data_IF_522363381538
#
_entry.id   IF_522363381538
#
_cell.length_a   1.000
_cell.length_b   1.000
_cell.length_c   1.000
_cell.angle_alpha   90.00
_cell.angle_beta   90.00
_cell.angle_gamma   90.00
#
_symmetry.space_group_name_H-M   'P 1'
#
loop_
_entity.id
_entity.type
_entity.pdbx_description
1 polymer ?
#
# COMPACT_ATOMS: atom_id res chain seq x y z
N UNK A 1 -31.04 -5.32 -5.43
CA UNK A 1 -31.04 -4.01 -5.28
C UNK A 1 -30.45 -2.76 -5.85
N UNK A 2 -30.78 -1.72 -6.50
CA UNK A 2 -29.63 -1.00 -6.83
C UNK A 2 -29.12 -0.20 -6.18
N UNK A 3 -27.78 -0.27 -6.58
CA UNK A 3 -27.20 -0.04 -5.76
C UNK A 3 -26.40 1.26 -6.38
N UNK A 4 -27.64 2.97 -5.22
CA UNK A 4 -27.03 3.98 -5.81
C UNK A 4 -25.98 4.61 -5.64
N UNK A 5 -24.88 3.64 -6.16
CA UNK A 5 -23.83 4.91 -6.33
C UNK A 5 -23.39 6.10 -6.53
N UNK A 6 -23.09 6.72 -5.04
CA UNK A 6 -22.73 8.42 -5.75
C UNK A 6 -21.59 8.71 -6.37
N UNK A 7 -21.40 7.86 -7.03
CA UNK A 7 -20.52 8.37 -8.69
C UNK A 7 -21.52 8.57 -9.29
N UNK A 8 -22.70 8.34 -9.75
CA UNK A 8 -23.80 9.15 -10.06
C UNK A 8 -23.85 10.66 -9.79
N UNK A 9 -22.88 11.39 -8.71
CA UNK A 9 -23.10 12.74 -8.48
C UNK A 9 -21.62 12.88 -9.11
N UNK A 10 -21.49 14.45 -9.68
CA UNK A 10 -20.33 15.28 -10.78
C UNK A 10 -19.75 15.17 -9.18
N UNK A 11 -17.97 15.19 -10.28
CA UNK A 11 -16.94 15.68 -8.94
C UNK A 11 -17.12 17.03 -8.66
N UNK A 12 -16.92 17.32 -7.34
CA UNK A 12 -17.22 18.25 -7.09
C UNK A 12 -16.04 19.61 -7.24
N UNK A 13 -14.97 18.96 -8.35
CA UNK A 13 -13.77 19.80 -8.54
C UNK A 13 -13.79 19.97 -9.79
N UNK A 14 -14.28 19.42 -10.57
CA UNK A 14 -14.20 19.19 -12.17
C UNK A 14 -13.74 20.70 -12.62
N UNK A 15 -14.62 21.75 -12.18
CA UNK A 15 -14.34 22.81 -12.97
C UNK A 15 -12.66 23.59 -12.57
N UNK A 16 -12.58 23.26 -11.01
CA UNK A 16 -11.44 23.52 -10.63
C UNK A 16 -10.14 22.97 -11.15
N UNK A 17 -10.38 21.47 -11.51
CA UNK A 17 -9.48 20.90 -12.34
C UNK A 17 -9.48 21.58 -13.80
N UNK A 18 -10.08 21.85 -14.59
CA UNK A 18 -10.26 22.31 -15.70
C UNK A 18 -9.15 23.42 -15.91
N UNK A 19 -9.54 24.68 -14.69
CA UNK A 19 -8.86 25.75 -14.37
C UNK A 19 -7.16 25.30 -14.61
N UNK A 20 -6.82 24.70 -13.31
CA UNK A 20 -5.40 24.18 -13.45
C UNK A 20 -4.74 23.81 -14.56
N UNK A 21 -5.65 22.96 -15.14
CA UNK A 21 -4.82 22.16 -16.18
C UNK A 21 -4.58 23.00 -17.42
N UNK A 22 -5.47 24.31 -17.68
CA UNK A 22 -5.29 25.12 -18.47
C UNK A 22 -3.75 26.00 -18.15
N UNK A 23 -3.88 26.10 -17.11
CA UNK A 23 -2.72 26.84 -16.25
C UNK A 23 -1.82 26.18 -16.45
N UNK A 24 -1.86 24.68 -15.98
CA UNK A 24 -0.01 23.81 -16.10
C UNK A 24 0.44 23.83 -17.77
N UNK A 25 -0.78 23.84 -18.55
CA UNK A 25 -0.44 23.61 -20.10
C UNK A 25 -0.15 25.16 -21.03
N UNK A 26 0.19 26.40 -19.66
CA UNK A 26 0.50 27.40 -20.01
C UNK A 26 1.92 27.96 -19.06
N UNK A 27 2.05 26.62 -18.70
CA UNK A 27 3.30 27.18 -17.22
C UNK A 27 4.66 26.66 -18.20
N UNK A 28 5.90 27.57 -17.78
CA UNK A 28 7.20 26.88 -18.12
C UNK A 28 7.29 25.15 -17.62
N UNK A 29 7.95 24.31 -18.40
CA UNK A 29 8.43 23.34 -17.88
C UNK A 29 9.21 22.95 -16.90
N UNK A 30 8.70 22.30 -15.62
CA UNK A 30 9.47 22.44 -14.54
C UNK A 30 10.71 21.31 -14.51
N UNK A 31 11.43 22.18 -13.99
CA UNK A 31 12.99 21.47 -13.78
C UNK A 31 12.69 19.97 -13.41
N UNK A 32 13.72 19.47 -13.47
CA UNK A 32 13.62 17.58 -12.98
C UNK A 32 14.12 17.79 -11.88
N UNK A 33 13.92 17.12 -11.15
CA UNK A 33 13.50 16.85 -9.70
C UNK A 33 15.39 16.28 -8.74
N UNK A 34 15.94 14.90 -9.97
CA UNK A 34 16.81 14.19 -9.99
C UNK A 34 16.25 12.85 -8.95
N UNK A 35 15.17 13.24 -8.74
CA UNK A 35 14.19 11.86 -7.75
C UNK A 35 14.35 10.75 -8.91
N UNK A 36 14.80 9.54 -8.88
CA UNK A 36 14.60 8.41 -10.02
C UNK A 36 13.89 6.98 -9.14
N UNK A 37 13.85 5.94 -10.35
CA UNK A 37 13.62 4.70 -9.76
C UNK A 37 14.51 3.86 -8.89
N UNK A 38 15.81 4.55 -8.76
CA UNK A 38 16.50 3.98 -7.84
C UNK A 38 17.01 5.13 -6.35
N UNK A 39 16.31 6.19 -6.37
CA UNK A 39 16.22 6.90 -5.22
C UNK A 39 14.96 5.90 -4.35
N UNK A 40 13.46 5.30 -5.00
CA UNK A 40 12.75 4.52 -4.00
C UNK A 40 13.66 3.66 -3.51
N UNK A 41 14.47 2.51 -4.52
CA UNK A 41 15.11 1.30 -4.01
C UNK A 41 16.18 1.60 -3.19
N UNK A 42 16.62 2.45 -2.83
CA UNK A 42 17.70 2.87 -1.90
C UNK A 42 17.11 3.07 -0.23
N UNK A 43 16.01 3.82 -0.86
CA UNK A 43 14.91 4.29 0.46
C UNK A 43 14.50 2.80 1.07
N UNK A 44 13.85 1.54 0.11
CA UNK A 44 13.40 0.55 0.35
C UNK A 44 14.63 -0.31 0.89
N UNK A 45 15.83 -0.20 0.22
CA UNK A 45 16.86 -0.56 0.79
C UNK A 45 17.44 -0.93 2.47
N UNK A 46 17.54 0.64 2.36
CA UNK A 46 17.86 1.43 3.72
C UNK A 46 16.95 0.80 4.82
N UNK A 47 15.61 0.68 4.45
CA UNK A 47 14.80 0.22 5.71
C UNK A 47 15.05 -1.54 5.97
N UNK A 48 15.03 -2.16 4.57
CA UNK A 48 15.15 -3.78 4.89
C UNK A 48 15.99 -4.31 6.01
N UNK A 49 17.58 -3.36 5.40
CA UNK A 49 18.98 -3.82 6.07
C UNK A 49 19.12 -3.36 7.49
N UNK A 50 17.74 -2.57 7.83
CA UNK A 50 18.26 -2.13 9.03
C UNK A 50 17.04 -3.12 10.08
N UNK A 51 15.81 -3.06 9.30
CA UNK A 51 15.55 -4.40 9.95
C UNK A 51 15.90 -5.39 9.74
N UNK A 52 16.26 -6.30 9.20
CA UNK A 52 17.02 -7.53 9.28
C UNK A 52 17.62 -7.82 10.64
N UNK A 53 18.75 -7.15 10.73
CA UNK A 53 19.30 -7.61 12.02
C UNK A 53 18.23 -7.80 13.77
N UNK A 54 17.14 -7.00 13.46
CA UNK A 54 15.95 -7.28 14.27
C UNK A 54 15.23 -8.53 13.93
N UNK A 55 15.37 -9.35 12.91
CA UNK A 55 14.62 -10.50 13.02
C UNK A 55 15.48 -11.38 13.97
N UNK A 56 14.51 -12.23 14.41
CA UNK A 56 14.24 -13.28 15.70
C UNK A 56 14.88 -14.56 14.70
N UNK A 57 14.96 -15.92 15.79
CA UNK A 57 14.90 -17.06 15.29
C UNK A 57 14.26 -17.86 14.36
N UNK A 58 12.43 -17.30 14.74
CA UNK A 58 11.77 -17.72 14.46
C UNK A 58 11.79 -17.17 12.71
N UNK A 59 12.03 -16.12 12.25
CA UNK A 59 11.48 -14.93 11.31
C UNK A 59 11.16 -13.88 11.22
N UNK A 60 10.61 -13.66 12.35
CA UNK A 60 9.82 -12.63 13.03
C UNK A 60 10.80 -11.40 12.87
N UNK A 61 10.51 -10.09 12.66
CA UNK A 61 10.88 -8.64 12.37
C UNK A 61 9.92 -8.20 14.16
N UNK A 62 11.29 -8.22 14.87
CA UNK A 62 10.72 -7.95 16.52
C UNK A 62 11.25 -6.53 16.72
N UNK A 63 10.23 -5.95 17.49
CA UNK A 63 10.27 -4.56 17.87
C UNK A 63 11.30 -4.23 19.11
N UNK A 64 12.71 -3.52 18.88
CA UNK A 64 12.83 -3.65 20.20
C UNK A 64 12.86 -2.42 21.19
N UNK A 65 12.01 -1.78 20.80
CA UNK A 65 11.03 -0.87 21.99
C UNK A 65 10.29 -0.82 22.37
N UNK A 66 9.11 -1.91 22.00
CA UNK A 66 7.95 -2.09 22.66
C UNK A 66 7.66 -3.42 23.30
N UNK A 67 7.14 -4.41 24.28
CA UNK A 67 6.79 -5.54 24.55
C UNK A 67 6.72 -6.35 22.96
N UNK A 68 6.68 -7.85 23.01
CA UNK A 68 6.73 -8.55 21.92
C UNK A 68 5.01 -8.54 21.87
N UNK A 69 4.35 -8.52 21.14
CA UNK A 69 3.72 -8.82 20.74
C UNK A 69 3.72 -9.14 19.20
N UNK A 70 2.82 -10.30 18.74
CA UNK A 70 2.84 -11.16 17.89
C UNK A 70 1.88 -10.75 16.82
N UNK A 71 0.86 -9.72 16.61
CA UNK A 71 0.21 -9.50 15.78
C UNK A 71 0.73 -8.13 15.17
N UNK A 72 1.32 -7.46 15.90
CA UNK A 72 1.57 -6.36 15.72
C UNK A 72 3.35 -6.48 14.87
N UNK A 73 3.85 -7.60 15.27
CA UNK A 73 5.13 -8.10 14.17
C UNK A 73 4.90 -9.00 13.20
N UNK A 74 3.82 -9.57 13.32
CA UNK A 74 3.80 -10.34 11.56
C UNK A 74 3.23 -9.04 11.07
N UNK A 75 2.57 -7.97 11.15
CA UNK A 75 2.51 -7.02 10.50
C UNK A 75 3.80 -6.24 9.53
N UNK A 76 4.82 -5.94 10.61
CA UNK A 76 5.58 -5.58 10.32
C UNK A 76 6.49 -6.31 9.63
N UNK A 77 6.16 -7.77 9.65
CA UNK A 77 7.34 -8.84 8.89
C UNK A 77 6.75 -8.77 7.76
N UNK A 78 5.00 -8.75 7.35
CA UNK A 78 4.40 -8.87 5.88
C UNK A 78 4.80 -7.52 5.66
N UNK A 79 4.77 -6.10 5.91
CA UNK A 79 6.00 -5.00 5.39
C UNK A 79 7.48 -5.18 4.50
N UNK A 80 8.34 -6.11 5.96
CA UNK A 80 9.29 -5.99 5.28
C UNK A 80 9.25 -7.41 4.04
N UNK A 81 8.76 -8.56 4.29
CA UNK A 81 8.41 -9.15 3.23
C UNK A 81 7.72 -8.67 1.64
N UNK A 82 7.45 -7.87 1.90
CA UNK A 82 6.82 -6.94 0.44
C UNK A 82 8.20 -6.21 0.01
N UNK A 83 8.48 -5.10 1.01
CA UNK A 83 9.63 -4.94 0.46
C UNK A 83 10.74 -5.17 0.11
N UNK A 84 11.19 -6.38 0.72
CA UNK A 84 12.77 -7.52 0.26
C UNK A 84 11.92 -8.08 -0.72
N UNK A 85 10.82 -8.61 -1.26
CA UNK A 85 10.80 -9.13 -2.31
C UNK A 85 10.99 -7.88 -3.50
N UNK A 86 10.13 -7.14 -3.54
CA UNK A 86 10.36 -6.14 -4.78
C UNK A 86 11.84 -5.94 -5.11
N UNK A 87 12.98 -5.44 -3.95
CA UNK A 87 14.09 -5.40 -4.03
C UNK A 87 14.48 -6.59 -4.67
N UNK A 88 14.31 -7.79 -4.42
CA UNK A 88 14.91 -9.19 -5.14
C UNK A 88 14.57 -9.21 -6.63
N UNK A 89 13.18 -8.87 -6.65
CA UNK A 89 13.09 -8.64 -7.97
C UNK A 89 14.04 -7.70 -9.31
N UNK A 90 13.94 -6.68 -8.37
CA UNK A 90 14.43 -5.64 -8.88
C UNK A 90 16.35 -5.64 -8.99
N UNK A 91 16.74 -7.02 -8.53
CA UNK A 91 18.64 -7.37 -8.61
C UNK A 91 19.11 -6.61 -7.13
N UNK A 92 18.42 -6.29 -6.51
CA UNK A 92 18.84 -6.04 -5.10
C UNK A 92 18.61 -7.04 -3.83
N UNK A 93 19.44 -6.65 -2.98
CA UNK A 93 19.62 -7.62 -1.93
C UNK A 93 19.12 -9.18 -2.15
N UNK A 94 20.26 -9.75 -2.45
CA UNK A 94 20.06 -11.01 -3.11
C UNK A 94 21.18 -12.00 -2.03
N UNK A 95 21.56 -11.06 -1.46
CA UNK A 95 22.40 -11.97 -0.08
C UNK A 95 21.11 -12.01 1.22
N UNK A 96 20.06 -11.33 0.99
CA UNK A 96 18.81 -11.44 2.26
C UNK A 96 18.13 -12.45 1.77
N UNK A 97 18.34 -13.19 0.72
CA UNK A 97 16.82 -14.20 0.35
C UNK A 97 17.10 -15.26 1.60
N UNK A 98 17.66 -15.66 2.32
CA UNK A 98 17.35 -16.52 3.41
C UNK A 98 16.24 -15.99 4.29
N UNK A 99 16.42 -14.41 5.01
CA UNK A 99 15.45 -14.05 5.66
C UNK A 99 14.48 -13.53 5.14
N UNK A 100 14.26 -12.94 4.04
CA UNK A 100 13.24 -13.34 3.35
C UNK A 100 12.23 -14.89 3.40
N UNK A 101 12.75 -15.89 3.73
CA UNK A 101 12.26 -17.26 3.38
C UNK A 101 11.65 -17.28 5.29
N UNK A 102 12.47 -16.88 5.83
CA UNK A 102 12.54 -17.11 7.04
C UNK A 102 11.03 -16.25 7.92
N UNK A 103 11.02 -15.35 7.45
CA UNK A 103 9.82 -14.04 7.30
C UNK A 103 8.41 -14.80 7.19
N UNK A 104 8.69 -15.00 5.81
CA UNK A 104 7.46 -16.21 4.55
C UNK A 104 7.25 -17.17 5.80
N UNK A 105 8.01 -18.00 6.29
CA UNK A 105 7.40 -19.25 6.57
C UNK A 105 6.75 -18.89 8.14
N UNK A 106 7.04 -18.16 8.95
CA UNK A 106 6.33 -17.63 10.11
C UNK A 106 4.92 -17.09 9.71
N UNK A 107 5.19 -16.10 8.54
CA UNK A 107 3.69 -15.35 8.66
C UNK A 107 2.90 -16.63 7.42
N UNK A 108 2.85 -17.53 7.46
CA UNK A 108 2.21 -18.57 6.76
C UNK A 108 2.09 -19.68 7.89
N UNK A 109 2.70 -19.57 8.53
CA UNK A 109 2.21 -20.49 9.84
C UNK A 109 1.04 -19.75 10.89
N UNK A 110 1.21 -18.29 11.34
CA UNK A 110 0.44 -17.64 11.36
C UNK A 110 -1.41 -16.88 10.64
N UNK A 111 -1.34 -17.21 9.64
CA UNK A 111 -2.26 -16.97 8.63
C UNK A 111 -3.70 -17.05 8.43
N UNK A 112 -3.89 -18.24 8.90
CA UNK A 112 -5.28 -18.71 9.24
C UNK A 112 -5.44 -18.01 10.55
N UNK A 113 -5.35 -17.23 11.26
CA UNK A 113 -5.60 -16.69 12.49
C UNK A 113 -6.46 -15.28 11.99
N UNK A 114 -7.93 -14.81 12.09
CA UNK A 114 -8.51 -13.48 11.69
C UNK A 114 -8.16 -12.72 13.03
N UNK A 115 -7.79 -12.88 13.85
CA UNK A 115 -7.21 -11.99 15.01
C UNK A 115 -5.91 -11.28 14.83
N UNK A 116 -5.31 -11.82 13.87
CA UNK A 116 -3.55 -11.27 13.29
C UNK A 116 -4.10 -10.76 11.82
N UNK A 117 -5.17 -10.40 11.55
CA UNK A 117 -5.58 -9.52 10.07
C UNK A 117 -4.74 -9.90 9.37
N UNK A 118 -4.74 -11.28 8.47
CA UNK A 118 -3.72 -11.69 7.31
C UNK A 118 -4.02 -10.99 5.68
N UNK A 119 -5.30 -9.99 6.02
CA UNK A 119 -4.90 -8.91 4.79
C UNK A 119 -4.12 -8.34 4.45
N UNK A 120 -3.17 -8.20 5.40
CA UNK A 120 -1.84 -7.22 5.47
C UNK A 120 -0.64 -8.16 4.90
N UNK A 121 -0.99 -9.15 4.88
CA UNK A 121 0.00 -10.53 4.19
C UNK A 121 -0.08 -10.97 2.96
N UNK A 122 -1.02 -11.38 2.69
CA UNK A 122 -1.73 -12.22 1.46
C UNK A 122 -0.87 -11.60 0.13
N UNK A 123 -0.74 -10.15 -0.19
CA UNK A 123 -0.12 -10.00 -1.46
C UNK A 123 1.29 -9.50 -1.29
N UNK A 124 2.17 -9.48 -0.06
CA UNK A 124 3.16 -9.41 0.82
C UNK A 124 3.97 -10.88 0.01
N UNK A 125 3.14 -11.82 0.32
CA UNK A 125 3.11 -13.24 0.24
C UNK A 125 3.13 -13.70 -0.93
N UNK A 126 2.73 -12.99 -1.91
CA UNK A 126 2.85 -13.16 -3.51
C UNK A 126 3.98 -12.51 -3.99
N UNK A 127 4.04 -11.64 -3.53
CA UNK A 127 5.48 -10.59 -4.66
C UNK A 127 6.60 -11.31 -3.57
N UNK A 128 6.16 -12.17 -2.83
CA UNK A 128 7.70 -12.87 -2.24
C UNK A 128 7.97 -14.26 -2.99
N UNK A 129 6.87 -14.88 -3.25
CA UNK A 129 6.55 -16.36 -4.17
C UNK A 129 7.12 -15.35 -5.49
N UNK A 130 6.54 -14.40 -5.85
CA UNK A 130 7.24 -13.92 -7.20
C UNK A 130 8.76 -13.89 -7.47
N UNK A 131 9.30 -13.19 -6.23
CA UNK A 131 10.52 -12.76 -6.34
C UNK A 131 11.25 -13.97 -5.90
N UNK A 132 11.09 -15.27 -5.36
CA UNK A 132 11.73 -16.42 -4.64
C UNK A 132 11.16 -17.07 -5.38
N UNK A 133 10.18 -17.72 -6.85
CA UNK A 133 10.12 -18.92 -7.63
C UNK A 133 11.25 -19.49 -8.05
N UNK A 134 12.52 -18.88 -8.75
CA UNK A 134 13.57 -19.62 -9.28
C UNK A 134 14.87 -19.76 -8.61
N UNK A 135 14.49 -19.42 -6.57
CA UNK A 135 15.33 -19.91 -5.71
C UNK A 135 14.93 -21.09 -4.78
N UNK A 136 13.26 -21.05 -4.93
CA UNK A 136 13.31 -22.47 -3.98
C UNK A 136 13.92 -23.68 -4.31
N UNK A 137 13.08 -24.65 -3.52
CA UNK A 137 13.52 -25.86 -3.80
C UNK A 137 12.28 -26.31 -4.30
N UNK A 138 12.12 -27.51 -5.15
CA UNK A 138 10.70 -27.93 -5.71
C UNK A 138 10.06 -28.19 -4.64
N UNK A 139 10.48 -28.83 -3.22
CA UNK A 139 9.45 -29.19 -2.12
C UNK A 139 8.72 -27.67 -1.03
N UNK A 140 9.64 -26.77 -1.14
CA UNK A 140 9.74 -25.14 -0.77
C UNK A 140 8.42 -24.63 -1.91
N UNK A 141 8.40 -24.66 -2.67
CA UNK A 141 7.71 -24.42 -4.08
C UNK A 141 6.25 -24.70 -3.85
N UNK A 142 5.89 -26.34 -3.68
CA UNK A 142 4.92 -26.48 -3.87
C UNK A 142 4.18 -26.30 -2.52
N UNK A 143 4.89 -26.29 -1.54
CA UNK A 143 4.57 -25.89 0.07
C UNK A 143 3.84 -24.50 -0.16
N UNK A 144 4.49 -23.54 -0.65
CA UNK A 144 3.97 -21.80 -0.84
C UNK A 144 2.74 -21.92 -1.54
N UNK A 145 2.96 -22.78 -2.97
CA UNK A 145 2.26 -22.56 -3.89
C UNK A 145 0.81 -23.41 -3.24
N UNK A 146 0.51 -24.72 -2.21
CA UNK A 146 -0.29 -25.03 -1.84
C UNK A 146 -0.99 -24.79 -0.46
N UNK A 147 0.03 -23.56 0.13
CA UNK A 147 -0.59 -22.62 1.28
C UNK A 147 -1.63 -21.64 0.26
N UNK A 148 -1.20 -20.96 -0.90
CA UNK A 148 -2.00 -20.42 -1.36
C UNK A 148 -3.24 -20.43 -2.56
N UNK A 149 -3.14 -21.58 -2.48
CA UNK A 149 -4.08 -22.44 -3.28
C UNK A 149 -5.59 -22.58 -2.06
N UNK A 150 -4.68 -22.98 -0.92
CA UNK A 150 -5.75 -24.10 -0.13
C UNK A 150 -6.07 -22.92 1.02
N UNK A 151 -5.63 -21.51 1.26
CA UNK A 151 -6.29 -20.39 2.10
C UNK A 151 -7.41 -20.19 1.54
N UNK A 152 -8.41 -20.17 2.91
CA UNK A 152 -9.91 -20.07 2.63
C UNK A 152 -10.05 -18.26 3.46
N UNK A 153 -10.26 -17.58 2.67
CA UNK A 153 -10.40 -16.20 3.10
C UNK A 153 -11.56 -16.00 4.04
N UNK A 154 -13.09 -16.32 3.53
CA UNK A 154 -13.91 -16.33 4.74
C UNK A 154 -13.61 -16.92 6.18
N UNK A 155 -12.57 -17.81 6.63
CA UNK A 155 -12.32 -18.08 7.87
C UNK A 155 -11.15 -17.14 8.69
N UNK A 156 -10.68 -17.35 7.39
CA UNK A 156 -9.22 -16.18 7.67
C UNK A 156 -9.40 -14.80 7.88
N UNK A 157 -10.06 -14.13 7.00
CA UNK A 157 -9.99 -12.91 7.09
C UNK A 157 -10.86 -12.08 8.53
N UNK A 158 -10.68 -11.00 9.25
CA UNK A 158 -11.43 -10.38 10.08
C UNK A 158 -12.26 -9.21 9.36
N UNK A 159 -12.24 -9.29 7.99
CA UNK A 159 -13.27 -8.96 7.48
C UNK A 159 -14.71 -9.78 7.74
N UNK A 160 -13.73 -10.59 7.47
CA UNK A 160 -15.29 -11.85 7.46
C UNK A 160 -16.02 -12.29 8.54
N UNK A 161 -14.65 -12.55 9.10
CA UNK A 161 -14.89 -13.34 10.32
C UNK A 161 -15.45 -12.05 11.89
N UNK A 162 -14.94 -11.03 11.58
CA UNK A 162 -15.50 -9.83 12.64
C UNK A 162 -16.20 -8.42 12.48
N UNK A 163 -16.73 -9.08 10.82
CA UNK A 163 -17.90 -8.22 10.11
C UNK A 163 -17.01 -6.92 10.12
N UNK A 164 -15.84 -6.60 10.26
CA UNK A 164 -14.76 -5.46 9.93
C UNK A 164 -14.43 -5.03 8.63
N UNK A 165 -15.48 -4.05 8.07
CA UNK A 165 -15.81 -3.70 6.39
C UNK A 165 -14.85 -2.68 6.29
N UNK A 166 -13.97 -2.34 6.95
CA UNK A 166 -12.85 -0.96 6.97
C UNK A 166 -12.10 -1.14 5.86
N UNK A 167 -10.81 0.11 6.18
CA UNK A 167 -9.42 -0.08 5.00
C UNK A 167 -8.96 -1.84 5.03
N UNK A 168 -9.13 -2.40 6.00
CA UNK A 168 -8.37 -4.14 6.13
C UNK A 168 -9.03 -4.59 4.76
N UNK A 169 -10.77 -4.53 4.18
CA UNK A 169 -11.14 -5.13 3.26
C UNK A 169 -10.23 -4.78 2.16
N UNK A 170 -9.82 -3.64 1.62
CA UNK A 170 -8.78 -2.92 0.66
C UNK A 170 -7.23 -4.00 0.17
N UNK A 171 -7.09 -4.12 1.66
CA UNK A 171 -5.80 -5.23 2.22
C UNK A 171 -6.44 -6.79 1.20
N UNK A 172 -7.47 -7.43 1.82
CA UNK A 172 -7.87 -8.53 1.12
C UNK A 172 -8.07 -8.21 -0.21
N UNK A 173 -9.07 -7.59 -0.42
CA UNK A 173 -8.80 -7.15 -2.15
C UNK A 173 -7.95 -7.44 -3.15
N UNK A 174 -6.56 -6.86 -2.77
CA UNK A 174 -5.56 -6.89 -3.46
C UNK A 174 -5.07 -8.48 -3.34
N UNK A 175 -4.67 -8.75 -2.01
CA UNK A 175 -4.12 -10.32 -1.90
C UNK A 175 -5.14 -11.17 -2.66
N UNK A 176 -6.78 -11.07 -3.09
CA UNK A 176 -7.42 -12.04 -3.19
C UNK A 176 -6.91 -11.77 -5.08
N UNK A 177 -7.07 -10.47 -5.08
CA UNK A 177 -6.91 -10.68 -7.16
C UNK A 177 -5.45 -11.41 -7.63
N UNK A 178 -4.38 -10.68 -6.64
CA UNK A 178 -3.23 -11.86 -7.03
C UNK A 178 -3.37 -13.16 -7.11
N UNK A 179 -4.18 -13.31 -6.23
CA UNK A 179 -4.06 -14.63 -5.97
C UNK A 179 -4.99 -15.16 -7.29
N UNK A 180 -6.36 -14.74 -7.70
CA UNK A 180 -6.97 -15.15 -9.28
C UNK A 180 -5.42 -14.91 -10.30
N UNK A 181 -4.98 -13.73 -10.60
CA UNK A 181 -4.25 -13.29 -11.29
C UNK A 181 -3.04 -14.20 -11.30
N UNK A 182 -2.49 -15.21 -10.66
CA UNK A 182 -1.68 -16.34 -10.76
C UNK A 182 -2.05 -17.84 -10.85
N UNK A 183 -3.63 -17.14 -10.91
CA UNK A 183 -4.32 -18.87 -10.93
C UNK A 183 -3.87 -20.19 -9.85
N UNK A 184 -4.17 -18.91 -8.59
CA UNK A 184 -4.03 -20.03 -7.38
C UNK A 184 -5.50 -20.26 -6.72
N UNK A 185 -6.32 -19.56 -7.12
CA UNK A 185 -8.06 -19.44 -7.23
C UNK A 185 -8.43 -19.40 -8.78
N UNK A 186 -9.64 -20.14 -8.76
CA UNK A 186 -10.35 -19.93 -10.55
C UNK A 186 -11.71 -18.78 -10.67
N UNK A 187 -11.66 -17.87 -9.65
CA UNK A 187 -13.06 -16.88 -9.82
C UNK A 187 -12.73 -15.36 -8.86
N UNK A 188 -13.28 -14.81 -9.52
CA UNK A 188 -13.29 -13.42 -8.94
C UNK A 188 -14.34 -12.47 -8.26
N UNK A 189 -14.80 -14.03 -8.03
CA UNK A 189 -16.55 -13.42 -7.03
C UNK A 189 -15.99 -12.87 -6.08
N UNK A 190 -14.82 -13.23 -5.35
CA UNK A 190 -14.33 -13.02 -4.42
C UNK A 190 -13.55 -11.85 -3.71
N UNK A 191 -12.92 -10.76 -4.71
CA UNK A 191 -12.97 -9.87 -5.19
C UNK A 191 -14.17 -8.64 -5.76
N UNK A 192 -14.73 -8.97 -6.45
CA UNK A 192 -15.92 -8.36 -6.82
C UNK A 192 -17.15 -8.23 -5.63
N UNK A 193 -16.90 -8.89 -4.75
CA UNK A 193 -17.59 -8.76 -3.67
C UNK A 193 -16.96 -8.19 -2.35
N UNK A 194 -16.10 -8.24 -2.37
CA UNK A 194 -15.26 -7.08 -1.63
C UNK A 194 -15.21 -5.79 -2.10
N UNK A 195 -15.50 -5.63 -3.69
CA UNK A 195 -15.56 -4.05 -3.86
C UNK A 195 -17.15 -4.06 -4.05
N UNK A 196 -18.40 -4.60 -3.95
CA UNK A 196 -19.51 -4.45 -3.98
C UNK A 196 -19.97 -4.12 -2.63
N UNK A 197 -18.95 -4.75 -1.46
CA UNK A 197 -18.85 -4.61 -0.05
C UNK A 197 -18.70 -2.96 -0.02
N UNK A 198 -17.20 -2.66 -0.16
CA UNK A 198 -17.34 -1.28 0.16
C UNK A 198 -17.86 0.13 -0.29
N UNK A 199 -18.63 -0.10 -1.43
CA UNK A 199 -19.04 0.62 -2.48
C UNK A 199 -20.59 0.63 -1.62
N UNK A 200 -21.26 -0.13 -1.36
CA UNK A 200 -22.48 -0.69 -1.21
C UNK A 200 -22.89 0.08 0.29
N UNK A 201 -21.55 -0.13 1.43
CA UNK A 201 -21.52 0.32 2.45
C UNK A 201 -21.42 2.21 2.33
N UNK A 202 -21.42 2.73 1.21
CA UNK A 202 -21.38 4.46 1.07
C UNK A 202 -20.09 4.97 1.61
N UNK A 203 -18.71 4.09 1.58
CA UNK A 203 -17.53 4.10 2.30
C UNK A 203 -16.28 5.58 1.16
N UNK A 204 -17.18 6.26 0.07
CA UNK A 204 -16.08 7.24 -0.57
C UNK A 204 -17.06 8.23 -0.45
N UNK A 205 -16.84 9.31 -0.30
CA UNK A 205 -17.17 10.82 -0.91
C UNK A 205 -17.52 10.95 -2.30
N UNK A 206 -18.24 11.95 -2.19
CA UNK A 206 -18.83 13.03 -3.81
C UNK A 206 -17.14 13.09 -4.34
N UNK A 207 -16.21 13.55 -3.99
CA UNK A 207 -14.70 13.94 -4.06
C UNK A 207 -13.97 12.92 -3.97
N UNK A 208 -14.03 11.33 -4.38
CA UNK A 208 -13.22 10.06 -3.51
C UNK A 208 -12.84 9.93 -2.85
N UNK A 209 -12.98 10.47 -1.60
CA UNK A 209 -12.63 10.11 -0.08
C UNK A 209 -12.71 8.88 0.16
N UNK A 210 -11.86 7.97 1.41
CA UNK A 210 -12.48 7.42 1.81
C UNK A 210 -12.81 7.93 2.92
N UNK A 211 -13.92 7.05 3.73
CA UNK A 211 -14.85 7.61 4.99
C UNK A 211 -14.71 6.81 6.12
N UNK A 212 -13.93 5.97 6.33
CA UNK A 212 -13.51 4.85 7.54
C UNK A 212 -12.35 5.09 8.11
N UNK A 213 -12.45 5.16 9.16
CA UNK A 213 -13.23 5.70 10.34
C UNK A 213 -13.05 7.50 10.68
N UNK A 214 -14.21 8.31 9.91
CA UNK A 214 -14.39 9.46 10.53
C UNK A 214 -13.36 10.48 9.07
N UNK A 215 -13.43 9.84 8.07
CA UNK A 215 -12.51 10.84 6.33
C UNK A 215 -11.56 10.75 6.82
N UNK A 216 -10.53 9.82 7.71
CA UNK A 216 -9.17 10.30 7.64
C UNK A 216 -8.50 10.18 6.75
N UNK A 217 -6.98 11.24 5.96
CA UNK A 217 -6.37 11.74 5.04
C UNK A 217 -6.06 10.52 4.50
N UNK A 218 -4.93 9.92 5.23
CA UNK A 218 -4.04 9.03 5.74
C UNK A 218 -4.85 7.50 4.89
N UNK A 219 -5.85 7.24 5.74
CA UNK A 219 -6.81 6.10 5.19
C UNK A 219 -7.30 5.98 3.74
N UNK A 220 -7.72 7.32 3.02
CA UNK A 220 -7.92 7.67 1.92
C UNK A 220 -7.32 7.48 1.08
N UNK A 221 -5.67 7.65 1.50
CA UNK A 221 -4.65 8.07 0.47
C UNK A 221 -4.44 6.00 0.55
N UNK A 222 -4.05 5.10 1.32
CA UNK A 222 -3.91 3.77 1.42
C UNK A 222 -4.93 3.16 0.53
N UNK A 223 -6.34 3.20 0.86
CA UNK A 223 -7.56 2.63 0.40
C UNK A 223 -7.17 2.79 -1.63
N UNK A 224 -7.38 4.01 -1.97
CA UNK A 224 -7.49 4.77 -3.04
C UNK A 224 -6.39 4.28 -3.63
N UNK A 225 -4.37 4.08 -3.31
CA UNK A 225 -3.49 3.68 -3.73
C UNK A 225 -3.80 1.54 -3.96
N UNK A 226 -4.21 1.17 -3.01
CA UNK A 226 -4.63 -0.13 -3.14
C UNK A 226 -5.83 -0.48 -4.33
N UNK A 227 -6.55 0.77 -4.63
CA UNK A 227 -7.73 0.78 -5.92
C UNK A 227 -6.90 0.74 -7.00
N UNK A 228 -5.91 1.21 -7.24
CA UNK A 228 -5.45 2.22 -8.13
C UNK A 228 -4.87 0.72 -8.50
N UNK A 229 -3.79 0.35 -7.21
CA UNK A 229 -3.09 -1.23 -8.10
C UNK A 229 -4.02 -1.99 -8.06
N UNK A 230 -5.26 -1.76 -8.16
CA UNK A 230 -5.64 -2.89 -8.29
C UNK A 230 -6.32 -2.48 -10.09
N UNK A 231 -6.48 -1.87 -10.65
CA UNK A 231 -6.89 -1.20 -11.79
C UNK A 231 -5.49 -1.44 -12.28
N UNK A 232 -4.29 -0.70 -12.29
CA UNK A 232 -2.99 -1.41 -12.84
C UNK A 232 -2.75 -2.69 -12.95
N UNK A 233 -3.12 -3.52 -12.21
CA UNK A 233 -2.57 -5.21 -12.42
C UNK A 233 -3.82 -5.80 -13.05
N UNK A 234 -4.63 -4.68 -13.86
CA UNK A 234 -5.67 -5.10 -14.63
C UNK A 234 -6.53 -5.65 -14.75
N UNK A 235 -7.38 -5.28 -13.12
CA UNK A 235 -8.77 -5.47 -13.20
C UNK A 235 -9.96 -4.96 -14.14
N UNK A 236 -10.46 -5.65 -14.63
CA UNK A 236 -11.83 -5.54 -15.92
C UNK A 236 -13.08 -5.78 -15.59
N UNK A 237 -13.25 -5.76 -14.54
CA UNK A 237 -14.48 -6.92 -13.85
C UNK A 237 -16.04 -5.95 -13.84
N UNK A 238 -16.66 -6.55 -13.46
CA UNK A 238 -18.28 -5.79 -13.28
C UNK A 238 -18.07 -4.41 -12.64
N UNK A 239 -17.37 -4.10 -11.81
CA UNK A 239 -17.12 -2.75 -11.34
C UNK A 239 -15.69 -1.91 -11.68
N UNK A 240 -15.58 -2.13 -12.93
CA UNK A 240 -13.84 -1.73 -12.96
C UNK A 240 -14.25 0.19 -13.29
N UNK A 241 -15.13 0.41 -13.75
CA UNK A 241 -15.50 1.86 -13.66
C UNK A 241 -16.01 2.48 -12.95
N UNK A 242 -16.36 1.71 -11.61
CA UNK A 242 -16.59 2.41 -10.79
C UNK A 242 -16.14 2.82 -10.19
N UNK A 243 -14.82 1.67 -9.93
CA UNK A 243 -12.92 1.81 -9.49
C UNK A 243 -12.17 2.67 -9.77
N UNK A 244 -12.60 2.93 -11.26
CA UNK A 244 -11.96 3.82 -12.36
C UNK A 244 -12.23 5.54 -11.88
N UNK A 245 -13.50 5.48 -11.88
CA UNK A 245 -13.94 6.89 -11.10
C UNK A 245 -13.57 7.11 -9.66
N UNK A 246 -13.55 6.36 -9.20
CA UNK A 246 -13.43 6.50 -7.52
C UNK A 246 -11.70 7.06 -7.32
N UNK A 247 -11.14 6.02 -8.63
CA UNK A 247 -9.60 6.60 -8.22
C UNK A 247 -9.25 7.52 -9.04
N UNK A 248 -9.93 8.08 -10.22
CA UNK A 248 -9.46 8.95 -10.26
C UNK A 248 -9.73 10.30 -9.21
N UNK A 249 -11.03 10.96 -9.15
CA UNK A 249 -11.27 11.47 -8.38
C UNK A 249 -10.76 11.55 -7.25
N UNK A 250 -10.00 10.48 -5.82
CA UNK A 250 -9.23 10.83 -4.99
C UNK A 250 -7.72 10.86 -5.54
N UNK A 251 -7.73 10.65 -6.55
CA UNK A 251 -6.22 11.03 -7.35
C UNK A 251 -6.25 12.34 -7.66
N UNK A 252 -7.43 12.63 -8.45
CA UNK A 252 -7.26 14.55 -8.35
C UNK A 252 -7.79 15.12 -6.91
N UNK A 253 -8.20 15.20 -6.37
CA UNK A 253 -8.42 15.47 -4.85
C UNK A 253 -7.30 15.63 -3.75
N UNK A 254 -6.48 14.49 -4.05
CA UNK A 254 -5.13 14.07 -3.53
C UNK A 254 -3.87 15.30 -3.98
N UNK A 255 -3.94 15.23 -5.07
CA UNK A 255 -3.49 16.32 -6.04
C UNK A 255 -3.73 17.58 -5.03
N UNK A 256 -5.16 18.08 -5.18
CA UNK A 256 -5.18 19.19 -4.54
C UNK A 256 -4.74 19.39 -3.00
N UNK A 257 -4.97 18.37 -1.99
CA UNK A 257 -4.74 18.54 -1.00
C UNK A 257 -2.91 18.46 -0.50
N UNK A 258 -2.21 17.55 -1.44
CA UNK A 258 -0.95 18.17 -0.95
C UNK A 258 -0.33 18.71 -0.77
N UNK A 259 0.99 19.15 0.10
CA UNK A 259 1.54 20.31 0.29
C UNK A 259 2.15 20.69 -0.62
N UNK A 260 2.96 22.11 -1.04
CA UNK A 260 4.00 22.36 -1.70
C UNK A 260 5.36 22.00 -1.31
N UNK A 261 5.25 21.23 -0.03
CA UNK A 261 6.93 20.28 -0.22
C UNK A 261 6.36 19.01 -0.02
N UNK A 262 5.66 18.74 -0.77
CA UNK A 262 4.93 17.17 -0.33
C UNK A 262 4.58 16.72 -0.02
N UNK A 263 3.73 16.79 1.55
CA UNK A 263 3.56 16.13 2.68
C UNK A 263 2.07 16.00 2.28
N UNK A 264 1.87 15.01 2.75
CA UNK A 264 0.59 14.69 2.84
C UNK A 264 -0.42 15.77 3.99
N UNK A 265 -1.66 15.98 4.03
CA UNK A 265 -2.53 16.59 4.46
C UNK A 265 -2.68 15.57 5.78
N UNK A 266 -3.14 16.53 7.18
CA UNK A 266 -3.14 16.05 8.55
C UNK A 266 -4.70 15.64 8.74
N UNK A 267 -4.81 14.72 9.42
CA UNK A 267 -6.41 14.36 10.15
C UNK A 267 -7.02 13.21 10.18
N UNK A 268 -6.80 12.90 11.69
CA UNK A 268 -7.28 11.59 12.21
C UNK A 268 -6.35 10.90 12.68
N UNK A 269 -6.30 9.13 12.90
CA UNK A 269 -5.17 8.50 13.13
C UNK A 269 -4.03 8.10 11.80
N UNK A 270 -2.78 7.79 12.44
CA UNK A 270 -1.56 7.84 11.56
C UNK A 270 -1.27 8.40 10.32
N UNK A 271 -1.60 9.90 10.81
CA UNK A 271 -0.84 11.22 9.71
C UNK A 271 0.63 11.34 10.20
N UNK A 272 0.97 11.24 10.68
CA UNK A 272 2.30 11.12 11.32
C UNK A 272 3.48 10.52 10.80
N UNK A 273 3.41 9.13 10.69
CA UNK A 273 3.93 8.10 9.65
C UNK A 273 4.35 7.96 8.89
N UNK A 274 5.26 7.88 8.61
CA UNK A 274 6.29 7.97 7.43
C UNK A 274 5.87 7.27 6.06
N UNK A 275 5.21 5.66 6.34
CA UNK A 275 4.80 5.68 5.44
C UNK A 275 3.47 6.21 4.12
N UNK A 276 2.91 7.16 4.81
CA UNK A 276 1.92 7.83 4.27
C UNK A 276 2.35 8.62 2.99
N UNK A 277 3.74 9.62 3.18
CA UNK A 277 4.57 10.05 1.83
C UNK A 277 5.02 8.47 0.59
N UNK A 278 5.28 7.84 1.53
CA UNK A 278 5.44 6.41 0.68
C UNK A 278 4.25 5.87 -0.24
N UNK A 279 2.98 5.93 0.63
CA UNK A 279 2.07 5.30 0.02
C UNK A 279 1.33 6.59 -1.48
N UNK A 280 1.54 7.93 -1.12
CA UNK A 280 1.54 9.24 -1.97
C UNK A 280 2.49 8.69 -3.19
N UNK A 281 3.64 8.88 -2.82
CA UNK A 281 4.75 8.38 -3.85
C UNK A 281 4.28 7.56 -4.86
N UNK A 282 3.99 6.68 -4.01
CA UNK A 282 3.70 4.98 -4.80
C UNK A 282 1.85 5.77 -5.78
N UNK A 283 1.40 6.01 -5.16
CA UNK A 283 -0.09 6.47 -5.65
C UNK A 283 -0.27 7.22 -7.01
N UNK A 284 0.74 8.22 -7.05
CA UNK A 284 0.96 9.31 -7.72
C UNK A 284 2.00 8.76 -8.76
N UNK A 285 2.81 7.92 -8.78
CA UNK A 285 3.60 7.13 -9.65
C UNK A 285 2.45 6.20 -10.52
N UNK A 286 1.62 5.81 -10.10
CA UNK A 286 0.80 5.12 -11.11
C UNK A 286 -0.15 5.76 -11.80
N UNK A 287 -0.30 6.50 -11.16
CA UNK A 287 -1.60 7.83 -11.74
C UNK A 287 -0.90 8.84 -12.88
N UNK A 288 0.46 8.90 -12.59
CA UNK A 288 1.37 9.41 -13.80
C UNK A 288 1.64 8.40 -15.28
N UNK A 289 1.77 7.24 -14.82
CA UNK A 289 2.00 5.92 -15.54
C UNK A 289 0.90 6.05 -16.63
N UNK A 290 -0.57 5.78 -15.84
CA UNK A 290 -2.22 6.33 -16.17
C UNK A 290 -2.68 7.08 -17.28
N UNK A 291 -2.25 8.36 -17.06
CA UNK A 291 -2.07 9.42 -17.81
C UNK A 291 -1.18 9.90 -18.81
N UNK A 292 0.07 8.62 -18.36
CA UNK A 292 0.92 9.37 -19.52
C UNK A 292 0.69 8.01 -20.78
N UNK A 293 -0.11 6.86 -19.98
CA UNK A 293 -0.11 5.75 -21.17
C UNK A 293 -1.76 5.97 -22.13
N UNK A 294 -2.18 7.46 -21.49
CA UNK A 294 -3.22 8.20 -22.33
C UNK A 294 -3.25 9.38 -23.19
N UNK A 295 -1.66 9.54 -23.32
CA UNK A 295 -0.86 10.47 -23.93
C UNK A 295 -1.61 11.66 -23.26
N UNK A 296 -1.75 11.92 -21.91
CA UNK A 296 -1.98 12.99 -21.35
C UNK A 296 -0.62 13.54 -20.56
N UNK A 297 0.30 14.09 -20.96
CA UNK A 297 1.06 14.94 -20.65
C UNK A 297 1.43 15.37 -19.63
N UNK A 298 0.47 16.62 -19.99
CA UNK A 298 0.33 17.50 -18.44
C UNK A 298 -0.40 16.81 -17.25
N UNK A 299 -1.37 15.63 -17.15
CA UNK A 299 -1.83 15.38 -15.78
C UNK A 299 -0.29 14.34 -15.10
N UNK A 300 0.34 13.41 -16.75
CA UNK A 300 1.17 13.19 -16.02
C UNK A 300 2.02 13.12 -15.68
N UNK A 301 2.70 14.57 -15.85
CA UNK A 301 3.56 15.57 -15.66
C UNK A 301 3.21 15.73 -13.96
N UNK A 302 2.28 16.40 -13.61
CA UNK A 302 1.74 16.93 -12.86
C UNK A 302 1.88 15.82 -11.57
N UNK A 303 1.57 14.23 -11.83
CA UNK A 303 1.00 13.32 -10.75
C UNK A 303 2.80 12.89 -10.77
N UNK A 304 3.89 12.69 -11.59
CA UNK A 304 4.81 12.60 -11.35
C UNK A 304 5.67 13.51 -10.36
N UNK A 305 5.52 14.77 -11.01
CA UNK A 305 5.84 15.93 -9.72
C UNK A 305 5.56 15.60 -8.42
N UNK A 306 4.41 15.22 -7.91
CA UNK A 306 3.57 15.27 -6.72
C UNK A 306 4.17 13.94 -6.11
N UNK A 307 4.50 12.75 -6.82
CA UNK A 307 5.35 11.68 -6.39
C UNK A 307 6.63 11.84 -6.26
N UNK A 308 7.19 12.99 -6.68
CA UNK A 308 8.80 13.08 -6.35
C UNK A 308 8.99 13.84 -5.56
N UNK A 309 7.71 15.14 -4.95
CA UNK A 309 7.82 15.64 -3.69
C UNK A 309 7.73 14.94 -2.73
N UNK A 310 6.89 13.82 -2.46
CA UNK A 310 6.07 13.24 -1.30
C UNK A 310 7.79 12.24 -1.18
N UNK A 311 8.57 11.47 -2.12
CA UNK A 311 9.92 11.12 -2.13
C UNK A 311 10.82 12.81 -1.26
N UNK A 312 10.56 13.23 -2.04
CA UNK A 312 11.80 14.18 -1.00
C UNK A 312 11.50 14.36 0.22
N UNK A 313 10.24 14.36 0.54
CA UNK A 313 9.77 14.80 1.96
C UNK A 313 9.94 13.42 2.95
N UNK A 314 10.20 12.57 2.18
CA UNK A 314 10.40 11.71 3.30
C UNK A 314 11.64 11.19 3.13
N UNK A 315 12.74 11.72 1.98
CA UNK A 315 14.15 10.94 2.04
C UNK A 315 14.88 11.56 3.54
N UNK A 316 14.78 12.37 4.24
CA UNK A 316 15.61 12.97 5.57
C UNK A 316 15.30 11.67 6.23
N UNK A 317 13.99 11.78 6.40
CA UNK A 317 13.30 10.68 7.41
C UNK A 317 14.07 9.10 7.73
N UNK A 318 14.17 8.98 6.21
CA UNK A 318 14.74 7.40 6.00
C UNK A 318 15.85 7.04 5.79
N UNK A 319 17.12 8.27 5.18
CA UNK A 319 18.24 7.91 4.31
C UNK A 319 18.86 8.40 5.73
N UNK A 320 18.47 9.60 7.08
CA UNK A 320 19.45 9.95 7.44
C UNK A 320 19.17 9.90 9.10
N UNK A 321 17.78 9.71 9.19
CA UNK A 321 17.57 9.13 10.83
C UNK A 321 18.44 8.21 10.75
N UNK A 322 18.67 7.89 12.39
CA UNK A 322 19.13 6.75 13.03
C UNK A 322 18.77 6.75 14.42
N UNK A 323 18.05 5.67 15.38
CA UNK A 323 17.98 4.49 14.81
C UNK A 323 16.37 4.77 13.91
N UNK A 324 16.24 3.72 13.02
CA UNK A 324 15.00 3.51 12.31
C UNK A 324 13.61 3.77 13.14
N UNK A 325 12.88 4.04 12.52
CA UNK A 325 11.88 5.02 12.89
C UNK A 325 10.20 4.84 12.29
N UNK A 326 9.29 4.48 12.60
CA UNK A 326 8.08 4.78 11.71
C UNK A 326 7.34 5.97 11.37
N UNK A 327 7.55 6.88 12.66
CA UNK A 327 6.80 8.21 12.93
C UNK A 327 8.06 9.44 12.68
N UNK A 328 7.51 10.16 12.06
CA UNK A 328 8.41 11.36 12.13
C UNK A 328 8.87 12.45 12.77
N UNK A 329 9.40 11.97 14.14
CA UNK A 329 9.90 12.39 15.74
C UNK A 329 11.16 11.81 15.84
N UNK A 330 11.79 12.53 16.41
CA UNK A 330 13.46 12.60 16.33
C UNK A 330 13.80 12.39 17.30
N UNK A 331 12.99 12.43 18.55
CA UNK A 331 13.11 12.25 20.18
C UNK A 331 13.45 10.33 20.08
N UNK A 332 14.24 10.22 21.20
CA UNK A 332 14.04 8.88 21.72
C UNK A 332 12.91 7.66 21.57
N UNK A 333 13.00 6.54 21.15
CA UNK A 333 12.25 5.72 20.98
C UNK A 333 11.94 5.24 22.22
N UNK A 334 12.74 5.11 22.97
CA UNK A 334 12.47 4.25 24.43
C UNK A 334 11.33 5.24 25.01
N UNK A 335 11.14 6.59 25.00
CA UNK A 335 10.01 7.64 25.41
C UNK A 335 8.96 7.30 24.86
N UNK A 336 8.69 6.66 23.99
CA UNK A 336 7.14 6.26 23.12
C UNK A 336 6.55 7.67 22.61
N UNK A 337 7.21 8.34 22.74
CA UNK A 337 6.26 9.84 22.23
C UNK A 337 6.07 10.08 21.31
N UNK A 338 4.89 10.29 20.28
CA UNK A 338 4.38 10.60 19.27
C UNK A 338 3.62 9.21 18.65
N UNK A 339 4.12 7.82 19.41
CA UNK A 339 3.79 6.58 18.62
C UNK A 339 2.26 6.03 19.12
N UNK A 340 1.59 5.75 18.23
CA UNK A 340 0.19 5.19 18.56
C UNK A 340 0.23 3.84 18.33
N UNK A 341 0.09 3.27 19.86
CA UNK A 341 0.75 2.23 20.44
C UNK A 341 0.05 0.67 19.43
N UNK A 342 -0.37 0.73 18.09
CA UNK A 342 -1.18 -0.31 17.21
C UNK A 342 0.12 -0.47 16.41
N UNK A 343 1.28 0.15 15.76
CA UNK A 343 1.77 0.21 15.39
C UNK A 343 3.44 -0.54 15.85
N UNK A 344 4.47 -1.03 14.88
CA UNK A 344 6.01 -1.02 15.46
C UNK A 344 5.98 0.34 15.56
N UNK A 345 7.53 0.69 16.42
CA UNK A 345 8.32 1.86 16.59
C UNK A 345 9.31 1.78 14.97
N UNK A 346 9.28 0.67 14.87
CA UNK A 346 10.73 0.46 13.68
C UNK A 346 9.49 0.41 12.43
#
# INVERSE_FOLDING_TARGET
>A
GKVKVMINSPYPFESEWKKIKNKLESSPASKPSGITRDTYLDMAEKIVRELCPLQNEEGLITDPYLPCDIHRELISSARFIGALGQLIKAGRCLDLRQQLFAAVQVCFHHWAEPKRAPEFRVKELIYAWEAMEGYLSPSDKVRWEESLKNYDPAACYATFVYDMHNNFTTFALIGEFLRYKHGFIQGIEMVEGLIEDQISRDLFTAAGLYKDPGVPLTYSTVVTQQWDFLLKLGYDGKFASAVDEIVRRAGLTTLLMQSTTGQAPFGGRSNQYQFVEGHLACFFETRASYYAGMEDSIMAGAFKRAAHKAAECALPWIMEMAPPRCIKYAGDPALGHGHDGYASYI
#
